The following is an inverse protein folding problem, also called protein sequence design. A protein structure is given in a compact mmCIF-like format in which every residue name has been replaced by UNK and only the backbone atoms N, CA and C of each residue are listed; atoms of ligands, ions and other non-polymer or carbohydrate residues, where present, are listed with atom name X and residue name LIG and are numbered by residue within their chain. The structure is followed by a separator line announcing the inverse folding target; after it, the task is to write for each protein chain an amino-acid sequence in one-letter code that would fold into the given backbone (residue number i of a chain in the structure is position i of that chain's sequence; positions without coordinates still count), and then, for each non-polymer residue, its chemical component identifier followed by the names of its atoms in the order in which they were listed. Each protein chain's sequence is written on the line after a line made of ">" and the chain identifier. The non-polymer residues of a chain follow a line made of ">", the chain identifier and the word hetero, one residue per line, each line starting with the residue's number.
data_IF_380982372875
#
_entry.id   IF_380982372875
#
_cell.length_a   1.000
_cell.length_b   1.000
_cell.length_c   1.000
_cell.angle_alpha   90.00
_cell.angle_beta   90.00
_cell.angle_gamma   90.00
#
_symmetry.space_group_name_H-M   'P 1'
#
loop_
_entity.id
_entity.type
_entity.pdbx_description
1 polymer ?
#
# COMPACT_ATOMS: atom_id res chain seq x y z
N UNK A 1 -15.71 -25.18 -0.54
CA UNK A 1 -16.08 -25.28 0.78
C UNK A 1 -17.54 -26.32 0.95
N UNK A 2 -17.51 -26.21 2.19
CA UNK A 2 -19.03 -27.36 2.19
C UNK A 2 -20.32 -26.52 2.45
N UNK A 3 -19.56 -25.15 2.72
CA UNK A 3 -20.80 -24.52 2.83
C UNK A 3 -21.29 -23.59 1.65
N UNK A 4 -20.69 -23.62 0.77
CA UNK A 4 -21.07 -22.86 -0.57
C UNK A 4 -21.43 -23.91 -1.38
N UNK A 5 -21.35 -25.27 -0.98
CA UNK A 5 -21.85 -26.38 -1.50
C UNK A 5 -23.22 -26.58 -1.48
N UNK A 6 -23.41 -26.56 0.21
CA UNK A 6 -24.40 -27.21 0.94
C UNK A 6 -25.96 -26.50 1.53
N UNK A 7 -25.17 -25.11 1.05
CA UNK A 7 -26.09 -23.65 2.08
C UNK A 7 -26.43 -23.06 1.15
N UNK A 8 -25.22 -22.66 0.14
CA UNK A 8 -25.99 -21.49 -0.77
C UNK A 8 -25.76 -22.20 -2.19
N UNK A 9 -25.86 -23.48 -2.05
CA UNK A 9 -26.15 -24.40 -3.50
C UNK A 9 -24.83 -23.99 -4.71
N UNK A 10 -24.06 -22.77 -4.80
CA UNK A 10 -23.37 -22.29 -5.24
C UNK A 10 -21.97 -22.64 -5.29
N UNK A 11 -21.39 -23.75 -6.07
CA UNK A 11 -20.13 -24.23 -6.05
C UNK A 11 -19.09 -23.38 -6.30
N UNK A 12 -18.25 -22.73 -5.95
CA UNK A 12 -16.70 -22.03 -6.24
C UNK A 12 -15.97 -22.29 -6.99
N UNK A 13 -15.59 -23.73 -6.60
CA UNK A 13 -14.89 -24.57 -7.48
C UNK A 13 -16.16 -25.64 -7.86
N UNK A 14 -16.02 -26.18 -8.96
CA UNK A 14 -16.71 -27.45 -9.80
C UNK A 14 -16.34 -28.56 -9.40
N UNK A 15 -17.28 -29.25 -9.28
CA UNK A 15 -16.82 -30.83 -8.17
C UNK A 15 -15.56 -32.01 -8.94
N UNK A 16 -15.41 -31.54 -9.78
CA UNK A 16 -14.43 -32.20 -11.24
C UNK A 16 -13.38 -31.79 -11.24
N UNK A 17 -12.67 -30.43 -10.66
CA UNK A 17 -11.72 -29.63 -10.43
C UNK A 17 -10.58 -29.96 -9.24
N UNK A 18 -9.59 -31.01 -9.42
CA UNK A 18 -8.61 -31.70 -8.74
C UNK A 18 -8.04 -30.44 -7.92
N UNK A 19 -7.73 -29.70 -8.43
CA UNK A 19 -7.03 -28.56 -8.35
C UNK A 19 -7.71 -26.87 -8.06
N UNK A 20 -7.93 -26.66 -7.01
CA UNK A 20 -8.72 -25.64 -6.33
C UNK A 20 -8.20 -24.10 -6.91
N UNK A 21 -6.93 -24.46 -6.55
CA UNK A 21 -5.99 -23.40 -6.16
C UNK A 21 -5.67 -22.92 -7.92
N UNK A 22 -5.73 -23.73 -8.56
CA UNK A 22 -4.66 -23.61 -10.28
C UNK A 22 -6.79 -22.74 -11.00
N UNK A 23 -7.14 -23.23 -10.22
CA UNK A 23 -9.03 -23.56 -10.98
C UNK A 23 -8.84 -21.87 -10.98
N UNK A 24 -8.85 -21.54 -9.42
CA UNK A 24 -9.65 -20.33 -8.82
C UNK A 24 -8.24 -19.00 -9.34
N UNK A 25 -7.16 -19.39 -9.65
CA UNK A 25 -6.11 -17.80 -9.87
C UNK A 25 -6.14 -17.99 -11.99
N UNK A 26 -6.44 -18.97 -12.20
CA UNK A 26 -6.43 -18.89 -13.71
C UNK A 26 -7.95 -18.49 -14.30
N UNK A 27 -9.00 -18.49 -13.37
CA UNK A 27 -10.52 -17.95 -13.71
C UNK A 27 -10.36 -16.52 -13.43
N UNK A 28 -9.13 -15.74 -12.65
CA UNK A 28 -9.43 -14.66 -11.79
C UNK A 28 -10.66 -14.72 -10.67
N UNK A 29 -11.26 -15.60 -10.20
CA UNK A 29 -12.43 -15.48 -8.82
C UNK A 29 -11.15 -15.49 -7.52
N UNK A 30 -9.96 -15.70 -7.84
CA UNK A 30 -9.27 -15.20 -6.31
C UNK A 30 -7.50 -15.37 -7.20
N UNK A 31 -7.16 -14.24 -6.20
CA UNK A 31 -5.50 -14.02 -6.10
C UNK A 31 -5.13 -14.14 -5.15
N UNK A 32 -3.45 -15.20 -5.57
CA UNK A 32 -2.72 -15.97 -3.81
C UNK A 32 -1.43 -15.30 -4.40
N UNK A 33 -0.66 -14.76 -3.88
CA UNK A 33 0.73 -13.82 -4.40
C UNK A 33 0.91 -12.50 -3.47
N UNK A 34 1.35 -12.10 -3.92
CA UNK A 34 2.49 -10.43 -3.14
C UNK A 34 1.08 -10.01 -3.16
N UNK A 35 1.36 -8.20 -2.51
CA UNK A 35 0.78 -7.16 -2.89
C UNK A 35 0.61 -6.57 -4.28
N UNK A 36 1.74 -7.10 -5.10
CA UNK A 36 1.99 -6.71 -6.52
C UNK A 36 0.50 -6.93 -7.44
N UNK A 37 0.67 -8.48 -7.07
CA UNK A 37 -0.39 -9.67 -7.80
C UNK A 37 -1.63 -9.45 -7.45
N UNK A 38 -1.91 -8.65 -6.28
CA UNK A 38 -3.29 -7.97 -5.88
C UNK A 38 -3.61 -6.49 -6.31
N UNK A 39 -3.03 -6.12 -6.68
CA UNK A 39 -3.25 -4.65 -7.31
C UNK A 39 -3.06 -4.99 -8.89
N UNK A 40 -2.43 -5.60 -9.70
CA UNK A 40 -2.45 -5.95 -11.04
C UNK A 40 -4.04 -6.47 -11.12
N UNK A 41 -4.31 -7.63 -10.20
CA UNK A 41 -5.43 -8.51 -10.52
C UNK A 41 -6.55 -7.09 -9.97
N UNK A 42 -6.76 -6.17 -9.11
CA UNK A 42 -7.62 -4.94 -8.60
C UNK A 42 -7.45 -4.50 -10.05
N UNK A 43 -6.47 -3.95 -10.73
CA UNK A 43 -6.26 -3.17 -11.79
C UNK A 43 -7.27 -4.06 -13.17
N UNK A 44 -7.34 -5.26 -13.07
CA UNK A 44 -7.55 -5.70 -14.31
C UNK A 44 -9.32 -5.75 -14.19
N UNK A 45 -9.78 -5.92 -12.93
CA UNK A 45 -11.32 -6.03 -12.43
C UNK A 45 -11.81 -4.59 -12.81
N UNK A 46 -10.67 -3.45 -12.10
CA UNK A 46 -11.47 -1.69 -12.58
C UNK A 46 -11.47 -1.78 -14.28
N UNK A 47 -10.57 -2.10 -14.88
CA UNK A 47 -10.30 -2.20 -16.34
C UNK A 47 -11.24 -2.40 -17.55
N UNK A 48 -11.99 -4.26 -16.86
CA UNK A 48 -13.15 -4.85 -17.31
C UNK A 48 -14.53 -4.62 -17.47
N UNK A 49 -14.36 -3.65 -15.83
CA UNK A 49 -15.52 -3.43 -15.56
C UNK A 49 -16.41 -1.81 -15.85
N UNK A 50 -15.15 -1.17 -16.56
CA UNK A 50 -15.35 0.10 -16.51
C UNK A 50 -15.27 1.03 -15.40
N UNK A 51 -14.92 0.39 -14.35
CA UNK A 51 -14.46 0.96 -13.02
C UNK A 51 -15.50 1.01 -11.93
N UNK A 52 -15.14 0.81 -11.03
CA UNK A 52 -15.89 1.20 -9.95
C UNK A 52 -16.05 1.78 -8.86
N UNK A 53 -16.53 2.08 -7.84
CA UNK A 53 -16.93 2.76 -6.72
C UNK A 53 -16.34 2.32 -5.27
N UNK A 54 -16.34 1.09 -5.25
CA UNK A 54 -16.28 0.31 -4.38
C UNK A 54 -15.54 -0.89 -4.31
N UNK A 55 -14.25 -1.72 -4.30
CA UNK A 55 -14.07 -3.31 -3.68
C UNK A 55 -14.33 -3.67 -2.45
N UNK A 56 -15.09 -4.49 -2.76
CA UNK A 56 -15.13 -5.24 -1.79
C UNK A 56 -14.66 -6.82 -1.11
N UNK A 57 -13.54 -6.95 -0.46
CA UNK A 57 -12.71 -8.23 -0.17
C UNK A 57 -13.85 -8.61 1.14
N UNK A 58 -14.10 -10.52 0.49
CA UNK A 58 -14.44 -11.21 0.92
C UNK A 58 -13.43 -11.84 2.47
N UNK A 59 -13.47 -11.48 2.83
CA UNK A 59 -12.66 -12.07 4.48
C UNK A 59 -13.78 -13.62 4.68
N UNK A 60 -12.76 -14.64 4.60
CA UNK A 60 -13.50 -15.69 4.93
C UNK A 60 -12.16 -16.29 5.98
N UNK A 61 -12.61 -17.81 6.67
CA UNK A 61 -11.25 -18.64 7.07
C UNK A 61 -10.36 -19.56 5.64
N UNK A 62 -9.86 -18.96 4.94
CA UNK A 62 -9.05 -19.55 3.89
C UNK A 62 -7.70 -20.07 4.36
N UNK A 63 -7.51 -19.19 5.64
CA UNK A 63 -5.99 -19.51 6.21
C UNK A 63 -6.13 -19.73 7.53
N UNK A 64 -5.15 -19.89 8.52
CA UNK A 64 -4.80 -19.77 9.96
C UNK A 64 -5.00 -18.17 10.00
N UNK A 65 -5.04 -17.92 11.43
CA UNK A 65 -5.18 -16.58 11.85
C UNK A 65 -3.96 -15.91 11.60
N UNK A 66 -2.27 -16.65 11.56
CA UNK A 66 -1.35 -15.48 11.81
C UNK A 66 -1.28 -14.94 10.29
N UNK A 67 -1.16 -16.32 9.00
CA UNK A 67 -1.78 -15.61 7.32
C UNK A 67 -2.67 -14.67 7.45
N UNK A 68 -3.78 -14.98 8.05
CA UNK A 68 -5.01 -14.01 7.92
C UNK A 68 -4.75 -12.90 8.42
N UNK A 69 -3.63 -12.33 9.61
CA UNK A 69 -3.43 -11.43 10.64
C UNK A 69 -2.40 -10.57 9.18
N UNK A 70 -1.63 -11.20 8.53
CA UNK A 70 -0.47 -10.57 7.74
C UNK A 70 -1.28 -10.23 6.31
N UNK A 71 -2.21 -10.98 5.53
CA UNK A 71 -2.56 -11.22 4.44
C UNK A 71 -3.63 -9.36 5.16
N UNK A 72 -4.61 -9.20 5.98
CA UNK A 72 -5.24 -7.56 5.91
C UNK A 72 -3.73 -6.67 6.68
N UNK A 73 -2.39 -7.13 6.85
CA UNK A 73 -1.40 -5.77 7.24
C UNK A 73 -1.16 -5.77 5.75
N UNK A 74 -0.77 -6.53 4.52
CA UNK A 74 -0.12 -6.59 3.50
C UNK A 74 -1.41 -5.15 2.48
N UNK A 75 -2.36 -6.16 2.79
CA UNK A 75 -3.50 -5.34 2.12
C UNK A 75 -3.49 -3.03 2.35
N UNK A 76 -3.54 -3.37 3.82
CA UNK A 76 -3.61 -1.85 4.49
C UNK A 76 -2.51 -1.31 4.41
N UNK A 77 -1.17 -1.81 4.07
CA UNK A 77 0.38 -1.06 3.98
C UNK A 77 0.08 -1.00 2.61
N UNK A 78 -0.01 -2.08 1.78
CA UNK A 78 0.36 -1.86 0.06
C UNK A 78 -0.53 -1.32 -0.90
N UNK A 79 -2.01 -2.08 -0.73
CA UNK A 79 -2.74 -2.42 -1.83
C UNK A 79 -3.52 -1.34 -1.44
N UNK A 80 -4.34 -0.65 -0.62
CA UNK A 80 -5.48 -0.49 -0.37
C UNK A 80 -4.91 1.65 -0.70
N UNK A 81 -3.53 1.73 -0.10
CA UNK A 81 -2.97 2.78 -0.12
C UNK A 81 -3.28 3.36 -1.78
N UNK A 82 -2.41 2.40 -2.49
CA UNK A 82 -2.18 2.10 -3.82
C UNK A 82 -3.40 3.06 -5.06
N UNK A 83 -4.63 2.62 -4.60
CA UNK A 83 -5.85 2.96 -4.81
C UNK A 83 -6.66 4.01 -4.43
N UNK A 84 -6.49 4.45 -3.13
CA UNK A 84 -6.90 5.48 -2.44
C UNK A 84 -6.14 6.68 -2.48
N UNK A 85 -5.00 6.33 -3.49
CA UNK A 85 -4.13 7.51 -3.55
C UNK A 85 -3.29 8.90 -1.88
N UNK A 86 -3.85 7.79 -1.02
CA UNK A 86 -3.24 8.31 0.56
C UNK A 86 -1.62 8.84 0.47
N UNK A 87 -0.90 7.97 -0.45
CA UNK A 87 0.43 8.38 -0.43
C UNK A 87 1.07 9.37 -1.36
N UNK A 88 0.29 9.87 -2.43
CA UNK A 88 0.70 10.54 -2.89
C UNK A 88 1.12 12.25 -2.93
N UNK A 89 0.38 12.60 -1.71
CA UNK A 89 1.07 13.68 -1.23
C UNK A 89 2.43 13.46 -0.25
N UNK A 90 2.29 12.35 0.08
CA UNK A 90 3.84 11.98 1.07
C UNK A 90 4.63 12.00 0.18
N UNK A 91 4.71 11.05 -0.95
CA UNK A 91 5.61 11.14 -2.26
C UNK A 91 5.94 12.52 -2.89
N UNK A 92 4.94 13.23 -3.02
CA UNK A 92 4.84 14.67 -3.71
C UNK A 92 6.16 15.64 -2.42
N UNK A 93 6.02 15.21 -1.33
CA UNK A 93 6.56 15.78 -0.27
C UNK A 93 8.07 15.66 -0.08
N UNK A 94 8.19 14.12 -0.09
CA UNK A 94 9.71 13.79 -0.10
C UNK A 94 10.65 13.85 -1.78
N UNK A 95 9.79 13.73 -2.56
CA UNK A 95 10.43 13.91 -3.74
C UNK A 95 10.48 15.48 -4.00
N UNK A 96 10.14 16.63 -3.26
CA UNK A 96 10.40 18.04 -3.19
C UNK A 96 11.52 18.20 -2.46
N UNK A 97 11.40 17.54 -1.40
CA UNK A 97 12.49 17.93 0.39
C UNK A 97 13.82 17.19 -0.83
N UNK A 98 13.53 15.95 -1.67
CA UNK A 98 14.72 15.31 -1.82
C UNK A 98 15.67 16.34 -3.08
N UNK A 99 14.69 16.72 -3.98
CA UNK A 99 15.11 17.65 -5.05
C UNK A 99 15.64 19.09 -4.43
N UNK A 100 15.62 19.50 -3.34
CA UNK A 100 15.67 20.73 -3.21
C UNK A 100 16.33 21.00 -1.75
N UNK A 101 16.98 19.43 -1.57
CA UNK A 101 18.01 19.15 -0.11
C UNK A 101 19.11 19.94 -0.05
N UNK A 102 19.91 20.20 -0.98
CA UNK A 102 20.98 21.57 -0.98
C UNK A 102 20.43 22.86 -1.00
N UNK A 103 19.32 23.49 -1.17
CA UNK A 103 19.09 24.54 -0.61
C UNK A 103 18.43 24.51 0.61
N UNK A 104 17.97 23.76 1.29
CA UNK A 104 17.43 23.64 2.53
C UNK A 104 18.31 23.27 3.53
N UNK A 105 19.56 22.80 3.11
CA UNK A 105 20.83 22.22 4.07
C UNK A 105 21.59 23.85 3.74
N UNK A 106 21.85 24.56 2.96
CA UNK A 106 22.86 25.64 2.82
C UNK A 106 21.82 26.79 3.26
N UNK A 107 20.57 26.96 3.44
CA UNK A 107 19.58 27.31 4.47
C UNK A 107 20.01 27.26 6.26
N UNK A 108 20.69 25.94 6.35
CA UNK A 108 20.70 25.38 7.80
C UNK A 108 21.82 25.91 8.31
N UNK A 109 22.76 26.06 7.39
CA UNK A 109 24.34 25.86 7.65
C UNK A 109 24.84 27.38 7.67
N UNK A 110 23.66 28.66 6.57
CA UNK A 110 23.83 29.70 6.58
C UNK A 110 23.19 30.59 7.79
N UNK A 111 22.43 29.66 8.78
CA UNK A 111 21.07 29.98 9.97
C UNK A 111 22.49 30.03 10.66
N UNK A 112 23.44 28.62 11.10
CA UNK A 112 24.23 27.97 11.93
C UNK A 112 25.09 29.93 11.90
N UNK A 113 26.15 29.62 10.84
CA UNK A 113 26.83 30.79 10.78
C UNK A 113 26.33 32.00 11.18
N UNK A 114 25.34 32.64 10.80
CA UNK A 114 25.12 33.81 11.67
C UNK A 114 24.85 33.72 13.09
N UNK A 115 24.50 32.86 13.31
CA UNK A 115 24.32 32.77 15.03
C UNK A 115 26.08 32.72 15.36
N UNK A 116 26.60 32.06 14.99
CA UNK A 116 28.14 32.10 15.83
C UNK A 116 28.50 33.77 15.28
N UNK A 117 28.39 34.57 14.54
CA UNK A 117 28.92 35.56 14.09
C UNK A 117 28.08 36.69 14.73
N UNK A 118 26.99 36.74 15.64
CA UNK A 118 26.14 37.06 16.61
C UNK A 118 26.91 37.36 17.35
N UNK A 119 27.46 35.58 18.03
CA UNK A 119 27.36 35.02 19.34
C UNK A 119 28.91 35.96 19.55
N UNK A 120 29.74 36.12 19.00
CA UNK A 120 31.14 36.16 18.74
C UNK A 120 31.33 38.18 18.74
N UNK A 121 30.33 38.61 17.85
CA UNK A 121 30.32 40.13 18.03
C UNK A 121 29.68 40.58 19.40
N UNK A 122 28.82 39.78 20.13
CA UNK A 122 28.36 40.01 21.55
C UNK A 122 29.11 39.96 22.44
N UNK A 123 30.76 38.78 22.28
CA UNK A 123 31.06 38.29 23.45
C UNK A 123 32.38 39.87 23.42
N UNK A 124 32.98 40.22 21.83
CA UNK A 124 33.85 41.46 21.85
C UNK A 124 34.23 42.59 22.12
N UNK A 125 32.29 42.87 22.03
CA UNK A 125 31.40 44.08 22.42
C UNK A 125 31.67 44.45 23.98
N UNK A 126 32.41 43.63 24.92
CA UNK A 126 31.59 43.83 26.88
C UNK A 126 33.02 44.10 27.31
N UNK A 127 33.69 45.12 26.26
CA UNK A 127 34.95 45.56 27.19
C UNK A 127 35.08 47.23 27.00
#
# INVERSE_FOLDING_TARGET
>A
SQYFRDIATFPIVPAEIDNAYEYLTETGMAVIGDPDDAIRHIEKLVEGSGGFGVFLELAHNWADYEATLEHFELMARYVIPHFNRKNDQRRASYDYSHRNREVFVGAAQAAVEHEIERHEKTQSGDD
#
